data_IF_139367956114
#
_entry.id   IF_139367956114
#
_cell.length_a   1.000
_cell.length_b   1.000
_cell.length_c   1.000
_cell.angle_alpha   90.00
_cell.angle_beta   90.00
_cell.angle_gamma   90.00
#
_symmetry.space_group_name_H-M   'P 1'
#
loop_
_entity.id
_entity.type
_entity.pdbx_description
1 polymer ?
#
# COMPACT_ATOMS: atom_id res chain seq x y z
N UNK A 1 50.42 -6.78 -17.11
CA UNK A 1 49.49 -6.44 -15.85
C UNK A 1 48.97 -4.93 -15.58
N UNK A 2 47.56 -4.87 -16.31
CA UNK A 2 46.54 -4.06 -15.70
C UNK A 2 45.09 -4.31 -16.55
N UNK A 3 43.96 -3.21 -15.66
CA UNK A 3 42.83 -3.37 -16.25
C UNK A 3 42.02 -5.01 -16.61
N UNK A 4 41.01 -5.26 -15.66
CA UNK A 4 39.45 -4.99 -16.27
C UNK A 4 38.84 -5.56 -14.93
N UNK A 5 38.36 -5.42 -14.08
CA UNK A 5 37.14 -5.37 -13.46
C UNK A 5 36.44 -4.41 -12.69
N UNK A 6 35.81 -3.95 -13.47
CA UNK A 6 34.78 -2.93 -13.28
C UNK A 6 33.23 -3.21 -14.18
N UNK A 7 32.24 -4.30 -13.93
CA UNK A 7 31.41 -4.11 -14.74
C UNK A 7 30.68 -4.62 -14.42
N UNK A 8 29.76 -5.15 -13.27
CA UNK A 8 28.85 -6.11 -12.49
C UNK A 8 27.52 -5.28 -11.77
N UNK A 9 27.13 -4.55 -11.79
CA UNK A 9 26.20 -3.27 -10.61
C UNK A 9 25.05 -2.44 -11.67
N UNK A 10 25.37 -2.57 -13.19
CA UNK A 10 24.56 -1.78 -13.71
C UNK A 10 22.98 -2.66 -14.62
N UNK A 11 22.76 -3.93 -14.00
CA UNK A 11 21.74 -4.45 -14.72
C UNK A 11 20.30 -4.47 -13.79
N UNK A 12 20.15 -4.27 -12.44
CA UNK A 12 19.18 -4.83 -11.20
C UNK A 12 18.49 -3.40 -11.53
N UNK A 13 18.74 -2.84 -11.36
CA UNK A 13 18.03 -1.33 -11.37
C UNK A 13 16.75 -0.90 -12.28
N UNK A 14 17.47 -1.08 -13.90
CA UNK A 14 16.71 -0.73 -15.05
C UNK A 14 15.61 -1.88 -15.25
N UNK A 15 14.92 -2.74 -14.50
CA UNK A 15 14.02 -4.09 -14.46
C UNK A 15 12.74 -2.98 -13.83
N UNK A 16 13.00 -2.03 -12.66
CA UNK A 16 12.08 -1.33 -12.12
C UNK A 16 11.53 -0.20 -12.98
N UNK A 17 12.54 0.29 -13.92
CA UNK A 17 12.44 1.71 -15.08
C UNK A 17 11.21 1.48 -15.84
N UNK A 18 11.24 -0.07 -16.36
CA UNK A 18 10.29 -0.12 -17.79
C UNK A 18 9.05 -0.39 -17.41
N UNK A 19 8.14 0.97 -17.20
CA UNK A 19 6.65 0.57 -17.52
C UNK A 19 6.05 0.62 -15.87
N UNK A 20 6.65 1.80 -15.29
CA UNK A 20 5.63 2.36 -14.46
C UNK A 20 5.19 3.90 -15.35
N UNK A 21 4.01 3.40 -16.07
CA UNK A 21 3.01 4.20 -16.70
C UNK A 21 1.83 4.38 -15.21
N UNK A 22 1.68 5.70 -15.02
CA UNK A 22 1.29 5.84 -13.94
C UNK A 22 0.11 5.09 -14.56
N UNK A 23 -0.33 4.69 -13.19
CA UNK A 23 -1.83 4.02 -12.92
C UNK A 23 -2.62 5.56 -12.45
N UNK A 24 -3.50 5.73 -13.50
CA UNK A 24 -4.28 6.94 -13.24
C UNK A 24 -5.67 6.47 -13.41
N UNK A 25 -6.56 7.06 -13.03
CA UNK A 25 -7.97 6.42 -12.79
C UNK A 25 -8.46 7.93 -12.51
N UNK A 26 -9.96 7.81 -12.92
CA UNK A 26 -10.84 9.42 -12.63
C UNK A 26 -12.64 8.84 -13.07
N UNK A 27 -12.76 9.16 -12.30
CA UNK A 27 -14.47 9.12 -12.29
C UNK A 27 -15.06 10.84 -12.12
N UNK A 28 -16.75 10.55 -12.93
CA UNK A 28 -17.27 11.91 -13.04
C UNK A 28 -18.70 11.75 -12.05
N UNK A 29 -19.32 12.60 -11.52
CA UNK A 29 -20.34 12.48 -10.48
C UNK A 29 -20.26 11.46 -9.61
N UNK A 30 -21.03 10.96 -8.46
CA UNK A 30 -21.79 10.20 -7.41
C UNK A 30 -21.45 8.75 -7.99
N UNK A 31 -21.66 8.04 -7.56
CA UNK A 31 -22.02 6.73 -7.02
C UNK A 31 -23.19 6.18 -8.03
N UNK A 32 -24.34 6.68 -7.49
CA UNK A 32 -25.40 6.76 -7.71
C UNK A 32 -26.01 6.89 -8.71
N UNK A 33 -24.80 7.48 -10.19
CA UNK A 33 -24.81 7.64 -11.52
C UNK A 33 -24.29 6.57 -12.57
N UNK A 34 -23.90 5.20 -11.45
CA UNK A 34 -23.07 4.42 -12.37
C UNK A 34 -23.03 3.04 -11.76
N UNK A 35 -23.02 1.87 -12.65
CA UNK A 35 -23.30 0.84 -12.09
C UNK A 35 -22.40 0.27 -11.29
N UNK A 36 -21.23 0.73 -10.73
CA UNK A 36 -20.12 -0.17 -9.96
C UNK A 36 -20.09 1.18 -9.01
N UNK A 37 -20.14 0.89 -7.65
CA UNK A 37 -20.13 1.24 -6.36
C UNK A 37 -18.26 1.69 -6.27
N UNK A 38 -17.70 2.90 -5.41
CA UNK A 38 -16.56 2.86 -5.46
C UNK A 38 -15.75 2.00 -3.91
N UNK A 39 -15.22 1.03 -4.22
CA UNK A 39 -14.95 0.12 -3.26
C UNK A 39 -13.61 1.07 -2.42
N UNK A 40 -13.24 0.39 -1.39
CA UNK A 40 -12.10 0.79 -0.55
C UNK A 40 -11.01 0.05 -1.29
N UNK A 41 -9.63 1.39 -1.09
CA UNK A 41 -8.54 0.52 -1.48
C UNK A 41 -7.49 0.23 0.30
N UNK A 42 -6.77 -1.06 -0.58
CA UNK A 42 -6.25 -1.78 1.47
C UNK A 42 -5.39 -1.24 2.11
N UNK A 43 -5.14 0.40 1.59
CA UNK A 43 -4.54 1.56 2.54
C UNK A 43 -5.52 2.59 2.50
N UNK A 44 -6.29 2.88 2.37
CA UNK A 44 -7.25 3.87 2.94
C UNK A 44 -7.44 3.53 4.19
N UNK A 45 -7.42 4.33 5.23
CA UNK A 45 -8.35 4.58 6.56
C UNK A 45 -9.74 4.33 6.65
N UNK A 46 -9.80 2.97 7.57
CA UNK A 46 -11.20 2.55 7.83
C UNK A 46 -12.43 4.07 7.96
N UNK A 47 -13.11 3.84 7.04
CA UNK A 47 -14.27 4.78 6.55
C UNK A 47 -14.38 5.79 5.72
N UNK A 48 -13.35 5.52 5.37
CA UNK A 48 -12.97 6.82 4.14
C UNK A 48 -13.57 6.41 3.02
N UNK A 49 -13.98 5.53 2.88
CA UNK A 49 -14.54 5.55 1.09
C UNK A 49 -15.91 6.11 1.16
N UNK A 50 -16.51 5.98 2.41
CA UNK A 50 -17.74 6.56 2.42
C UNK A 50 -18.24 8.10 2.08
N UNK A 51 -17.06 8.98 1.75
CA UNK A 51 -16.64 10.32 1.17
C UNK A 51 -16.81 10.03 0.08
N UNK A 52 -15.95 9.38 -0.34
CA UNK A 52 -16.03 8.72 -2.07
C UNK A 52 -17.26 8.34 -2.44
N UNK A 53 -17.73 7.79 -1.64
CA UNK A 53 -19.54 7.72 -2.33
C UNK A 53 -20.26 8.70 -1.79
N UNK A 54 -20.16 9.60 -1.44
CA UNK A 54 -21.07 10.88 -1.14
C UNK A 54 -21.56 11.34 -2.11
N UNK A 55 -23.24 11.73 -2.45
CA UNK A 55 -24.02 12.12 -3.48
C UNK A 55 -23.67 13.61 -4.09
N UNK A 56 -23.04 14.09 -3.59
CA UNK A 56 -22.63 15.49 -4.17
C UNK A 56 -20.77 15.61 -4.49
N UNK A 57 -20.56 14.18 -4.52
CA UNK A 57 -19.34 14.30 -5.17
C UNK A 57 -19.75 14.58 -6.95
N UNK A 58 -18.96 15.21 -7.57
CA UNK A 58 -18.84 15.77 -8.77
C UNK A 58 -17.83 15.22 -9.80
N UNK A 59 -16.72 15.01 -8.86
CA UNK A 59 -15.39 14.68 -10.14
C UNK A 59 -14.36 13.55 -8.89
N UNK A 60 -13.50 12.71 -9.42
CA UNK A 60 -12.39 12.33 -8.65
C UNK A 60 -11.55 12.07 -9.89
N UNK A 61 -9.94 11.80 -9.39
CA UNK A 61 -9.14 11.21 -9.78
C UNK A 61 -7.90 10.75 -9.13
N UNK A 62 -7.28 9.27 -9.79
CA UNK A 62 -6.28 8.79 -8.70
C UNK A 62 -5.14 9.21 -9.96
N UNK A 63 -3.98 9.46 -9.13
CA UNK A 63 -2.91 9.23 -9.80
C UNK A 63 -1.01 8.78 -9.11
N UNK A 64 -1.07 7.40 -8.98
CA UNK A 64 -0.43 6.40 -8.04
C UNK A 64 -0.07 6.55 -7.35
N UNK A 65 -1.66 6.18 -6.23
CA UNK A 65 -1.63 6.88 -5.26
C UNK A 65 -2.28 8.75 -4.58
N UNK A 66 -1.88 9.54 -5.18
CA UNK A 66 -2.46 11.03 -4.98
C UNK A 66 -3.47 10.57 -5.71
N UNK A 67 -4.68 11.20 -4.55
CA UNK A 67 -6.45 11.17 -5.03
C UNK A 67 -6.78 11.81 -4.42
N UNK A 68 -7.75 12.73 -4.95
CA UNK A 68 -8.05 13.89 -5.34
C UNK A 68 -9.86 13.84 -5.49
N UNK A 69 -10.64 13.76 -4.73
CA UNK A 69 -12.63 14.09 -4.67
C UNK A 69 -12.66 15.23 -4.40
N UNK A 70 -13.45 15.92 -5.59
CA UNK A 70 -14.13 17.04 -5.25
C UNK A 70 -15.88 17.07 -5.19
N UNK A 71 -16.43 17.48 -4.70
CA UNK A 71 -17.74 18.16 -3.98
C UNK A 71 -18.24 18.88 -4.26
N UNK A 72 -19.56 19.43 -4.76
CA UNK A 72 -20.33 20.29 -5.08
C UNK A 72 -21.31 20.28 -4.21
N UNK A 73 -21.13 20.79 -2.65
CA UNK A 73 -21.72 20.39 -1.46
C UNK A 73 -22.62 21.62 -1.45
N UNK A 74 -23.79 21.65 -1.10
CA UNK A 74 -24.63 22.64 0.05
C UNK A 74 -24.33 22.48 1.60
N UNK A 75 -25.31 23.72 2.43
CA UNK A 75 -24.34 23.54 3.93
C UNK A 75 -24.59 22.50 4.42
N UNK A 76 -25.81 22.00 4.12
CA UNK A 76 -26.05 20.66 4.93
C UNK A 76 -25.38 19.32 4.53
N UNK A 77 -24.98 19.39 2.92
CA UNK A 77 -24.17 18.57 2.52
C UNK A 77 -22.07 18.28 3.21
N UNK A 78 -21.98 19.76 3.53
CA UNK A 78 -20.68 20.08 4.09
C UNK A 78 -20.54 19.15 5.26
N UNK A 79 -21.76 19.72 6.24
CA UNK A 79 -21.93 19.27 7.88
C UNK A 79 -21.66 17.54 7.14
N UNK A 80 -22.75 16.91 6.92
CA UNK A 80 -22.36 15.85 6.55
C UNK A 80 -21.18 14.76 6.37
N UNK A 81 -20.52 15.86 5.15
CA UNK A 81 -19.15 15.47 4.85
C UNK A 81 -18.05 15.63 6.41
N UNK A 82 -18.07 16.61 6.59
CA UNK A 82 -17.29 17.08 8.16
C UNK A 82 -17.39 15.64 9.14
N UNK A 83 -18.93 15.29 9.62
CA UNK A 83 -18.99 14.26 10.07
C UNK A 83 -18.48 13.20 10.01
N UNK A 84 -18.69 12.65 8.40
CA UNK A 84 -18.04 11.51 7.79
C UNK A 84 -16.49 11.56 8.12
N UNK A 85 -16.03 12.48 7.72
CA UNK A 85 -14.35 12.82 7.80
C UNK A 85 -14.16 12.33 9.30
N UNK A 86 -15.04 13.17 10.21
CA UNK A 86 -14.59 13.11 11.42
C UNK A 86 -14.17 11.49 12.26
N UNK A 87 -15.57 10.94 11.38
CA UNK A 87 -15.33 9.61 11.66
C UNK A 87 -14.27 8.57 10.79
N UNK A 88 -13.36 8.80 10.11
CA UNK A 88 -12.90 8.51 9.61
C UNK A 88 -11.41 7.54 10.62
N UNK A 89 -11.07 6.64 11.05
CA UNK A 89 -10.03 6.35 11.50
C UNK A 89 -8.68 6.74 11.06
N UNK A 90 -8.44 7.68 11.35
CA UNK A 90 -7.17 8.56 11.06
C UNK A 90 -6.62 9.23 12.69
N UNK A 91 -5.15 9.55 12.30
CA UNK A 91 -4.47 10.51 13.73
C UNK A 91 -4.90 11.98 13.74
N UNK A 92 -4.77 12.67 12.32
CA UNK A 92 -5.27 13.87 12.42
C UNK A 92 -6.21 14.52 11.13
N UNK A 93 -7.39 14.93 11.73
CA UNK A 93 -8.77 15.65 11.51
C UNK A 93 -8.51 16.69 10.37
N UNK A 94 -7.62 16.74 9.75
CA UNK A 94 -7.60 18.48 9.33
C UNK A 94 -8.46 18.91 8.35
N UNK A 95 -9.20 19.59 9.03
CA UNK A 95 -10.05 20.47 8.44
C UNK A 95 -9.41 21.71 7.32
N UNK A 96 -9.29 22.07 6.19
CA UNK A 96 -9.11 23.22 5.87
C UNK A 96 -10.03 24.24 5.41
N UNK A 97 -9.97 25.34 5.90
CA UNK A 97 -11.00 26.55 4.84
C UNK A 97 -9.86 27.29 4.30
N UNK A 98 -10.13 27.37 3.21
CA UNK A 98 -9.22 28.38 2.39
C UNK A 98 -10.20 29.21 1.61
N UNK A 99 -9.74 30.63 1.08
CA UNK A 99 -10.33 31.23 -0.38
C UNK A 99 -9.54 30.71 -1.47
N UNK A 100 -10.33 30.60 -2.58
CA UNK A 100 -9.75 29.29 -3.89
C UNK A 100 -10.19 29.29 -4.69
N UNK A 101 -10.00 28.83 -5.59
CA UNK A 101 -10.77 28.21 -7.03
C UNK A 101 -11.33 27.18 -6.94
N UNK A 102 -12.87 27.09 -7.17
CA UNK A 102 -13.47 26.45 -6.97
C UNK A 102 -14.13 25.74 -8.47
N UNK A 103 -13.08 25.17 -9.20
CA UNK A 103 -13.13 24.40 -10.06
C UNK A 103 -12.24 23.87 -10.47
N UNK A 104 -12.36 22.57 -11.53
CA UNK A 104 -11.20 21.78 -11.49
C UNK A 104 -11.76 21.25 -12.84
N UNK A 105 -10.60 20.94 -13.99
CA UNK A 105 -10.67 20.27 -15.19
C UNK A 105 -10.55 18.81 -15.60
N UNK A 106 -11.70 18.26 -15.64
CA UNK A 106 -11.38 16.75 -15.79
C UNK A 106 -10.15 16.25 -16.86
N UNK A 107 -9.50 15.04 -16.54
CA UNK A 107 -8.13 14.65 -17.93
C UNK A 107 -9.08 14.22 -19.39
N UNK A 108 -8.57 14.67 -20.10
CA UNK A 108 -9.14 14.89 -21.28
C UNK A 108 -9.15 15.77 -21.79
N UNK A 109 -8.72 16.06 -23.55
CA UNK A 109 -9.11 17.50 -24.00
C UNK A 109 -10.42 17.77 -24.40
N UNK A 110 -10.78 18.98 -24.27
CA UNK A 110 -11.86 19.35 -24.68
C UNK A 110 -13.53 19.09 -23.31
N UNK A 111 -12.86 18.72 -22.00
CA UNK A 111 -13.95 18.25 -21.16
C UNK A 111 -14.11 19.64 -20.30
N UNK A 112 -15.27 20.07 -20.22
CA UNK A 112 -15.95 21.03 -19.27
C UNK A 112 -14.94 20.97 -18.04
N UNK A 113 -14.96 22.91 -17.17
CA UNK A 113 -14.90 22.23 -16.16
C UNK A 113 -15.35 22.44 -15.04
N UNK A 114 -15.34 21.51 -14.08
CA UNK A 114 -16.26 20.94 -12.97
C UNK A 114 -16.35 21.90 -12.06
N UNK A 115 -17.54 22.58 -11.41
CA UNK A 115 -17.71 23.21 -10.24
C UNK A 115 -17.81 22.56 -8.87
N UNK A 116 -16.71 22.72 -7.77
CA UNK A 116 -16.66 22.21 -6.64
C UNK A 116 -16.24 23.32 -5.52
N UNK A 117 -16.98 22.87 -4.17
CA UNK A 117 -16.71 23.80 -3.41
C UNK A 117 -16.06 22.93 -1.79
N UNK A 118 -15.74 22.14 -1.90
CA UNK A 118 -15.09 20.70 -1.28
C UNK A 118 -14.21 20.13 -1.97
N UNK A 119 -13.21 20.09 -1.41
CA UNK A 119 -12.14 18.44 -1.77
C UNK A 119 -11.58 17.80 -0.48
N UNK A 120 -11.42 16.55 -0.96
CA UNK A 120 -10.84 15.42 -0.38
C UNK A 120 -9.51 15.36 -0.77
N UNK A 121 -8.09 15.67 -0.16
CA UNK A 121 -7.00 14.56 -0.44
C UNK A 121 -6.60 13.60 -0.07
N UNK A 122 -6.29 12.41 -0.56
CA UNK A 122 -6.15 11.48 0.19
C UNK A 122 -4.66 10.88 -0.90
N UNK A 123 -3.36 10.85 0.10
CA UNK A 123 -2.31 10.51 -0.23
C UNK A 123 -1.96 9.03 0.31
N UNK A 124 -1.97 7.88 -1.02
CA UNK A 124 -1.87 6.31 -0.65
C UNK A 124 -1.31 5.97 -1.80
N UNK A 125 -1.01 4.31 -1.71
CA UNK A 125 -0.08 3.80 -2.96
C UNK A 125 1.29 4.39 -2.80
N UNK A 126 1.83 4.58 -3.84
CA UNK A 126 3.35 5.04 -4.33
C UNK A 126 3.79 6.47 -4.26
N UNK A 127 2.78 7.10 -4.20
CA UNK A 127 2.77 8.73 -3.79
C UNK A 127 2.86 8.74 -2.19
N UNK A 128 2.35 7.83 -1.23
CA UNK A 128 2.58 7.89 0.11
C UNK A 128 3.69 7.41 0.16
N UNK A 129 4.00 6.22 -0.18
CA UNK A 129 5.49 5.40 -0.25
C UNK A 129 6.51 6.64 -0.52
N UNK A 130 6.76 7.46 -1.55
CA UNK A 130 7.84 7.91 -1.68
C UNK A 130 7.76 9.77 -0.67
N UNK A 131 6.60 9.87 -0.56
CA UNK A 131 6.58 10.90 0.42
C UNK A 131 7.14 10.03 1.74
N UNK A 132 6.76 9.25 1.89
CA UNK A 132 6.86 8.53 3.62
C UNK A 132 8.74 8.50 3.66
N UNK A 133 9.36 8.62 2.51
CA UNK A 133 11.23 8.31 2.39
C UNK A 133 11.63 9.38 2.85
N UNK A 134 10.71 10.82 3.10
CA UNK A 134 11.47 12.00 3.24
C UNK A 134 11.71 12.50 5.17
N UNK A 135 11.33 10.94 5.67
CA UNK A 135 11.51 11.32 7.23
C UNK A 135 11.14 12.40 7.79
N UNK A 136 9.80 13.04 7.48
CA UNK A 136 9.36 13.90 8.23
C UNK A 136 8.20 14.32 9.49
N UNK A 137 8.28 14.84 10.19
CA UNK A 137 7.33 14.68 11.61
C UNK A 137 6.00 15.18 11.02
N UNK A 138 5.71 15.29 9.72
CA UNK A 138 3.85 15.41 9.06
C UNK A 138 3.60 13.81 8.77
N UNK A 139 2.32 14.10 9.17
CA UNK A 139 1.53 12.75 9.01
C UNK A 139 1.10 12.95 7.88
N UNK A 140 0.39 12.02 6.72
CA UNK A 140 -0.05 11.84 5.55
C UNK A 140 -1.19 11.43 5.93
N UNK A 141 -2.22 11.80 6.81
CA UNK A 141 -3.27 11.53 6.72
C UNK A 141 -4.40 12.02 5.69
N UNK A 142 -5.49 11.96 5.22
CA UNK A 142 -6.10 12.32 4.28
C UNK A 142 -6.83 14.16 4.64
N UNK A 143 -6.59 14.69 3.79
CA UNK A 143 -6.95 16.66 4.51
C UNK A 143 -8.45 16.93 3.88
N UNK A 144 -9.14 17.15 4.60
CA UNK A 144 -10.46 17.59 3.90
C UNK A 144 -10.42 19.67 3.30
N UNK A 145 -10.82 19.78 2.91
CA UNK A 145 -10.53 21.27 2.47
C UNK A 145 -11.99 21.95 2.01
N UNK A 146 -12.66 22.99 2.45
CA UNK A 146 -13.26 23.56 2.12
C UNK A 146 -12.79 25.40 1.54
N UNK A 147 -14.00 25.11 0.11
CA UNK A 147 -13.49 26.72 -0.34
C UNK A 147 -14.54 27.45 -0.58
N UNK A 148 -13.84 28.63 -0.06
CA UNK A 148 -15.01 29.69 0.91
C UNK A 148 -15.17 31.01 0.04
N UNK A 149 -16.07 31.55 -0.28
CA UNK A 149 -15.87 33.30 -0.42
C UNK A 149 -16.35 34.04 0.70
N UNK A 150 -15.40 34.53 1.37
CA UNK A 150 -15.39 35.12 2.88
C UNK A 150 -16.85 36.25 2.73
N UNK A 151 -16.76 37.01 1.39
CA UNK A 151 -18.04 37.86 1.84
C UNK A 151 -19.70 37.49 2.13
N UNK A 152 -19.29 36.26 1.42
CA UNK A 152 -20.93 35.81 0.85
C UNK A 152 -21.12 33.98 2.31
N UNK A 153 -19.72 33.71 2.53
CA UNK A 153 -19.87 32.48 3.30
C UNK A 153 -19.62 32.23 4.44
N UNK A 154 -19.20 33.30 5.26
CA UNK A 154 -18.75 33.52 6.90
C UNK A 154 -19.74 33.38 7.79
N UNK A 155 -21.16 34.13 7.40
CA UNK A 155 -22.18 33.81 8.19
C UNK A 155 -22.72 32.19 8.46
N UNK A 156 -22.70 31.62 7.71
CA UNK A 156 -23.46 30.21 7.73
C UNK A 156 -22.38 29.11 8.14
N UNK A 157 -20.89 29.75 7.67
CA UNK A 157 -19.57 28.41 8.06
C UNK A 157 -19.74 28.72 9.45
N UNK A 158 -19.51 29.83 10.29
CA UNK A 158 -19.21 30.01 11.81
C UNK A 158 -20.45 29.39 12.09
N UNK A 159 -21.86 29.05 12.30
CA UNK A 159 -22.57 28.10 12.61
C UNK A 159 -22.52 26.65 12.77
N UNK A 160 -21.67 26.13 11.64
CA UNK A 160 -21.03 24.80 11.43
C UNK A 160 -20.68 24.64 12.85
N UNK A 161 -21.48 23.43 13.48
CA UNK A 161 -20.87 22.66 14.52
C UNK A 161 -19.85 21.75 13.94
N UNK A 162 -18.67 21.96 14.53
CA UNK A 162 -17.54 21.17 13.86
C UNK A 162 -16.96 20.44 15.18
N UNK A 163 -17.02 19.02 15.37
CA UNK A 163 -16.85 17.69 15.97
C UNK A 163 -15.45 18.17 16.72
N UNK A 164 -15.08 18.03 17.47
CA UNK A 164 -14.39 18.33 18.76
C UNK A 164 -12.70 17.67 18.05
N UNK A 165 -12.85 16.61 17.45
CA UNK A 165 -11.85 15.89 17.02
C UNK A 165 -10.84 16.40 15.60
N UNK A 166 -11.46 17.38 15.25
CA UNK A 166 -11.24 18.82 13.69
C UNK A 166 -10.31 19.65 14.34
N UNK A 167 -8.90 19.54 13.68
CA UNK A 167 -8.19 19.75 13.61
C UNK A 167 -8.49 21.24 12.55
N UNK A 168 -8.77 22.50 12.95
CA UNK A 168 -9.19 23.19 12.04
C UNK A 168 -7.58 24.53 11.76
N UNK A 169 -7.84 24.30 10.43
CA UNK A 169 -6.96 25.47 9.65
C UNK A 169 -7.10 26.67 8.63
N UNK A 170 -7.21 27.59 8.96
CA UNK A 170 -7.49 28.78 7.93
C UNK A 170 -6.71 29.79 7.75
N UNK A 171 -6.53 30.60 7.00
CA UNK A 171 -6.34 31.75 7.03
C UNK A 171 -7.26 32.82 6.70
N UNK A 172 -8.50 33.07 6.90
CA UNK A 172 -10.15 33.66 6.61
C UNK A 172 -9.68 34.13 8.25
N UNK A 173 -9.88 35.51 8.17
CA UNK A 173 -10.34 36.17 9.62
C UNK A 173 -12.00 35.71 9.77
N UNK A 174 -12.06 35.62 10.99
CA UNK A 174 -13.71 35.63 11.49
C UNK A 174 -14.06 34.41 11.97
N UNK A 175 -13.19 33.12 11.48
CA UNK A 175 -13.54 31.76 11.72
C UNK A 175 -13.13 31.39 13.25
N UNK A 176 -14.23 30.85 13.99
CA UNK A 176 -13.85 30.38 15.33
C UNK A 176 -13.28 29.54 15.23
N UNK A 177 -11.74 29.78 15.89
CA UNK A 177 -10.70 28.09 16.26
C UNK A 177 -11.07 27.48 18.01
N UNK A 178 -12.08 28.13 18.18
CA UNK A 178 -11.95 27.47 19.89
C UNK A 178 -12.86 26.38 19.82
N UNK A 179 -12.10 25.37 20.89
CA UNK A 179 -12.92 24.24 21.23
C UNK A 179 -11.99 23.40 20.20
N UNK A 180 -10.80 23.48 19.12
CA UNK A 180 -10.74 22.85 18.52
C UNK A 180 -9.34 21.67 18.39
N UNK A 181 -9.31 20.81 18.04
CA UNK A 181 -8.05 20.69 18.31
C UNK A 181 -7.11 20.58 17.81
N UNK A 182 -6.01 20.86 18.55
CA UNK A 182 -5.09 21.08 17.90
C UNK A 182 -3.74 20.31 17.37
N UNK A 183 -3.27 20.33 16.02
CA UNK A 183 -2.34 19.44 15.90
C UNK A 183 -1.42 19.07 16.23
N UNK A 184 -0.95 17.98 16.61
CA UNK A 184 0.00 17.66 17.88
C UNK A 184 1.48 17.58 17.49
N UNK A 185 2.88 18.50 17.99
CA UNK A 185 3.70 18.64 17.18
C UNK A 185 4.72 17.02 17.46
N UNK A 186 5.10 16.53 16.97
CA UNK A 186 5.72 15.50 16.76
C UNK A 186 7.05 14.73 16.11
N UNK A 187 7.58 14.17 16.80
CA UNK A 187 9.53 13.55 16.46
C UNK A 187 9.34 12.81 15.81
N UNK A 188 10.22 12.71 15.10
CA UNK A 188 10.68 10.99 14.59
C UNK A 188 11.50 10.47 15.13
N UNK A 189 10.63 9.30 14.93
CA UNK A 189 11.23 8.09 16.02
C UNK A 189 11.37 6.65 15.41
N UNK A 190 12.71 6.10 15.46
CA UNK A 190 13.39 4.96 14.50
C UNK A 190 13.16 3.81 14.93
N UNK A 191 12.94 2.80 14.43
CA UNK A 191 13.19 1.32 15.38
C UNK A 191 13.57 0.42 14.04
N UNK A 192 14.57 -0.58 14.68
CA UNK A 192 14.87 -2.05 14.18
C UNK A 192 14.20 -2.98 14.08
N UNK A 193 13.88 -3.64 12.96
CA UNK A 193 13.12 -5.12 13.09
C UNK A 193 14.17 -6.22 12.03
N UNK A 194 14.16 -7.41 12.98
CA UNK A 194 15.15 -8.39 12.49
C UNK A 194 14.08 -9.60 12.16
N UNK A 195 14.65 -10.24 11.47
CA UNK A 195 14.10 -11.87 12.34
C UNK A 195 15.22 -12.88 12.77
N UNK A 196 14.55 -13.66 13.49
CA UNK A 196 15.17 -14.69 14.93
C UNK A 196 16.58 -14.98 14.17
N UNK A 197 16.43 -15.32 12.83
CA UNK A 197 18.34 -15.22 12.51
C UNK A 197 19.19 -13.98 12.03
N UNK A 198 18.58 -13.02 12.29
CA UNK A 198 19.74 -11.92 12.74
C UNK A 198 19.15 -11.08 11.21
N UNK A 199 18.64 -11.72 10.01
CA UNK A 199 18.43 -10.74 8.95
C UNK A 199 17.27 -9.96 9.16
N UNK A 200 17.64 -8.57 8.43
CA UNK A 200 16.55 -7.49 8.16
C UNK A 200 15.22 -8.00 8.06
N UNK A 201 14.17 -7.26 9.16
CA UNK A 201 12.76 -7.55 9.28
C UNK A 201 12.21 -7.29 7.62
N UNK A 202 12.66 -8.14 6.62
CA UNK A 202 11.88 -7.61 5.35
C UNK A 202 12.73 -8.66 4.21
N UNK A 203 11.68 -9.65 3.37
CA UNK A 203 12.38 -10.48 2.61
C UNK A 203 11.19 -9.54 1.17
N UNK A 204 12.01 -8.40 0.25
CA UNK A 204 11.48 -7.81 -0.44
C UNK A 204 11.53 -8.89 -1.88
N UNK A 205 12.24 -9.52 -1.77
CA UNK A 205 12.63 -10.68 -3.33
C UNK A 205 10.95 -11.37 -3.22
N UNK A 206 10.35 -11.79 -1.65
CA UNK A 206 9.74 -13.23 -2.09
C UNK A 206 7.80 -11.85 -1.54
N UNK A 207 8.08 -10.63 -1.50
CA UNK A 207 7.07 -9.43 -1.48
C UNK A 207 6.58 -9.64 0.29
N UNK A 208 7.90 -10.04 0.84
CA UNK A 208 7.53 -9.79 2.51
C UNK A 208 7.60 -8.27 2.77
N UNK A 209 7.17 -7.81 3.77
CA UNK A 209 7.37 -6.76 4.52
C UNK A 209 7.07 -7.13 6.02
N UNK A 210 7.20 -5.72 7.13
CA UNK A 210 6.85 -5.82 8.05
C UNK A 210 5.61 -4.39 7.73
N UNK A 211 4.46 -4.44 7.85
CA UNK A 211 3.13 -3.75 8.25
C UNK A 211 3.89 -2.54 9.83
N UNK A 212 3.57 -1.48 9.83
CA UNK A 212 3.59 -1.00 11.43
C UNK A 212 2.13 -0.62 11.67
N UNK A 213 1.75 -0.52 12.74
CA UNK A 213 0.09 -0.05 12.41
C UNK A 213 -0.17 0.00 14.49
N UNK A 214 -0.32 1.63 14.53
CA UNK A 214 -1.04 2.15 15.97
C UNK A 214 -2.31 1.25 16.25
N UNK A 215 -2.50 0.63 17.27
CA UNK A 215 -3.65 0.59 18.01
C UNK A 215 -3.55 1.05 19.60
N UNK A 216 -5.32 1.34 19.80
CA UNK A 216 -5.86 1.46 20.91
C UNK A 216 -6.49 0.81 21.47
N UNK A 217 -6.24 0.88 22.84
CA UNK A 217 -7.43 0.30 23.33
C UNK A 217 -8.55 0.51 23.45
N UNK A 218 -9.50 -1.03 23.02
CA UNK A 218 -10.75 -0.76 22.90
C UNK A 218 -11.27 -0.29 21.55
N UNK A 219 -10.34 0.19 20.51
CA UNK A 219 -10.37 0.20 19.38
C UNK A 219 -9.60 -0.88 18.20
N UNK A 220 -10.90 -1.54 17.32
CA UNK A 220 -10.10 -2.59 16.79
C UNK A 220 -10.11 -2.25 15.43
N UNK A 221 -10.07 -1.17 15.13
CA UNK A 221 -9.42 -0.30 13.70
C UNK A 221 -7.96 -0.21 14.20
N UNK A 222 -7.06 -0.52 13.40
CA UNK A 222 -5.69 0.21 13.87
C UNK A 222 -5.28 0.57 12.38
N UNK A 223 -4.45 2.09 13.12
CA UNK A 223 -3.78 2.91 12.25
C UNK A 223 -2.87 2.87 11.40
N UNK A 224 -2.38 2.30 10.36
CA UNK A 224 -1.56 1.92 9.34
C UNK A 224 -0.54 3.11 9.37
N UNK A 225 0.72 3.16 10.32
CA UNK A 225 1.75 4.12 10.45
C UNK A 225 3.01 3.93 9.12
N UNK A 226 3.29 2.68 8.34
CA UNK A 226 3.96 2.47 7.54
C UNK A 226 4.79 1.39 7.79
N UNK A 227 6.05 0.81 6.52
CA UNK A 227 6.29 -0.39 6.22
C UNK A 227 7.78 -0.74 6.71
N UNK A 228 8.50 -1.35 7.23
CA UNK A 228 10.42 -1.81 7.41
C UNK A 228 10.50 -1.72 5.90
N UNK A 229 11.55 -0.85 5.89
CA UNK A 229 12.67 -0.71 4.23
C UNK A 229 12.98 -2.42 4.42
N UNK A 230 14.29 -2.61 3.22
CA UNK A 230 14.82 -3.37 2.98
C UNK A 230 16.05 -4.22 4.21
N UNK A 231 16.07 -2.94 4.64
CA UNK A 231 17.08 -3.17 6.20
C UNK A 231 16.53 -3.28 7.14
N UNK A 232 15.32 -3.60 7.08
CA UNK A 232 14.24 -3.71 8.36
C UNK A 232 14.10 -2.48 9.25
N UNK A 233 14.47 -1.21 8.56
CA UNK A 233 14.05 -0.04 9.17
C UNK A 233 12.87 0.76 8.82
N UNK A 234 12.54 1.31 10.01
CA UNK A 234 11.33 2.22 9.92
C UNK A 234 11.43 3.25 10.67
N UNK A 235 10.80 4.35 10.59
CA UNK A 235 10.42 5.66 11.15
C UNK A 235 8.91 5.67 11.20
N UNK A 236 8.61 6.41 12.44
CA UNK A 236 7.23 7.01 12.89
C UNK A 236 6.69 8.04 13.53
N UNK A 237 6.50 9.28 12.65
CA UNK A 237 6.04 10.27 13.52
C UNK A 237 4.90 10.18 14.68
N UNK A 238 5.94 10.77 16.13
CA UNK A 238 4.72 10.49 16.94
C UNK A 238 5.03 11.92 18.11
N UNK A 239 4.06 12.41 18.68
CA UNK A 239 4.04 13.32 19.81
C UNK A 239 4.31 12.78 21.19
N UNK A 240 4.57 13.48 22.26
CA UNK A 240 4.99 13.36 23.52
C UNK A 240 3.79 12.45 24.05
N UNK A 241 2.68 12.94 23.81
CA UNK A 241 1.55 12.39 24.24
C UNK A 241 1.24 10.83 23.87
N UNK A 242 1.00 10.69 22.78
CA UNK A 242 1.06 9.59 21.39
C UNK A 242 2.35 8.17 22.13
N UNK A 243 3.76 8.76 22.28
CA UNK A 243 4.66 8.57 23.07
C UNK A 243 4.18 7.87 24.68
N UNK A 244 3.58 8.82 25.45
CA UNK A 244 3.10 8.40 26.92
C UNK A 244 1.87 7.70 26.82
N UNK A 245 0.97 7.37 25.90
CA UNK A 245 0.11 6.52 25.55
C UNK A 245 0.77 5.32 25.51
N UNK A 246 1.81 4.83 24.49
CA UNK A 246 2.26 3.82 24.27
C UNK A 246 3.05 3.06 25.43
N UNK A 247 3.69 4.23 26.31
CA UNK A 247 4.29 3.90 27.27
C UNK A 247 3.46 2.75 28.57
N UNK A 248 2.38 3.69 28.96
CA UNK A 248 1.03 3.38 29.78
C UNK A 248 0.25 2.50 29.30
N UNK A 249 0.06 1.53 27.99
CA UNK A 249 -0.03 0.88 27.21
C UNK A 249 -1.88 1.62 27.09
N UNK A 250 -1.90 2.35 27.02
CA UNK A 250 -3.29 2.99 26.42
C UNK A 250 -2.87 2.82 24.77
N UNK A 251 -2.21 2.87 24.17
CA UNK A 251 -1.96 2.35 23.00
C UNK A 251 -0.69 1.34 22.39
N UNK A 252 -0.45 0.76 21.59
CA UNK A 252 0.57 0.18 20.90
C UNK A 252 0.59 0.08 19.88
N UNK A 253 2.34 -0.33 19.22
CA UNK A 253 2.45 -0.82 17.99
C UNK A 253 2.35 -2.18 17.62
N UNK A 254 2.01 -2.74 16.88
CA UNK A 254 2.39 -3.97 16.17
C UNK A 254 2.82 -4.07 14.78
N UNK A 255 3.79 -5.30 14.62
CA UNK A 255 4.62 -5.59 13.42
C UNK A 255 3.90 -6.76 12.97
N UNK A 256 3.15 -6.48 11.75
CA UNK A 256 2.36 -7.32 10.51
C UNK A 256 3.47 -8.30 9.75
N UNK A 257 4.18 -9.17 9.92
CA UNK A 257 4.52 -10.18 9.06
C UNK A 257 4.14 -10.55 7.86
N UNK A 258 4.29 -9.95 6.44
CA UNK A 258 3.47 -10.55 5.38
C UNK A 258 3.63 -9.43 4.47
N UNK A 259 2.62 -9.87 3.07
CA UNK A 259 2.48 -9.35 1.64
C UNK A 259 1.77 -8.50 1.93
N UNK A 260 1.91 -7.91 1.04
CA UNK A 260 0.78 -6.45 0.67
C UNK A 260 -0.97 -6.38 1.12
N UNK A 261 -0.94 -7.73 0.73
CA UNK A 261 -2.77 -7.67 1.38
C UNK A 261 -2.66 -8.57 2.87
N UNK A 262 -1.48 -9.16 3.47
CA UNK A 262 -1.54 -9.11 4.99
C UNK A 262 -2.56 -8.36 5.95
N UNK A 263 -3.65 -8.56 6.34
CA UNK A 263 -4.11 -7.17 7.20
C UNK A 263 -3.84 -7.42 8.36
N UNK A 264 -3.44 -6.33 9.26
CA UNK A 264 -2.81 -6.36 10.19
C UNK A 264 -3.94 -6.57 11.50
N UNK A 265 -3.24 -6.83 12.78
CA UNK A 265 -3.93 -7.83 13.94
C UNK A 265 -3.46 -6.98 15.11
N UNK A 266 -3.83 -6.55 16.00
CA UNK A 266 -4.50 -6.38 17.25
C UNK A 266 -3.21 -7.31 18.07
N UNK A 267 -3.25 -8.42 18.01
CA UNK A 267 -2.44 -9.55 18.32
C UNK A 267 -1.17 -9.56 18.02
N UNK A 268 -0.79 -9.42 16.66
CA UNK A 268 0.55 -9.00 16.01
C UNK A 268 1.52 -8.71 17.00
N UNK A 269 3.12 -9.48 16.62
CA UNK A 269 3.95 -8.90 17.33
C UNK A 269 4.03 -7.76 18.01
N UNK A 270 4.12 -7.24 19.27
CA UNK A 270 4.08 -6.04 19.63
C UNK A 270 5.50 -5.50 19.53
N UNK A 271 5.64 -4.30 18.90
CA UNK A 271 6.91 -3.25 19.14
C UNK A 271 7.01 -2.22 20.79
N UNK A 272 8.21 -2.90 21.60
CA UNK A 272 7.88 -1.93 22.69
C UNK A 272 8.52 -0.87 22.32
N UNK A 273 8.05 0.27 23.30
CA UNK A 273 8.21 1.59 23.42
C UNK A 273 9.74 1.72 23.42
N UNK A 274 10.36 0.96 24.06
CA UNK A 274 12.06 1.11 24.14
C UNK A 274 12.57 0.48 22.46
N UNK A 275 12.29 0.33 21.76
CA UNK A 275 13.14 -0.15 20.72
C UNK A 275 12.98 0.86 19.73
N UNK A 276 12.15 1.91 20.09
CA UNK A 276 11.66 3.21 19.46
C UNK A 276 12.99 4.11 19.71
N UNK A 277 13.56 5.06 19.09
CA UNK A 277 15.22 5.66 19.54
C UNK A 277 14.93 7.36 18.22
N UNK A 278 14.93 8.46 18.52
CA UNK A 278 15.00 9.50 18.23
C UNK A 278 16.16 9.44 16.93
N UNK A 279 17.26 8.31 17.17
CA UNK A 279 18.35 8.39 15.77
C UNK A 279 18.75 7.12 15.83
N UNK A 280 19.00 6.47 14.71
CA UNK A 280 18.71 5.31 14.10
C UNK A 280 19.88 4.24 14.64
N UNK A 281 21.05 5.18 15.60
CA UNK A 281 22.09 4.48 16.16
C UNK A 281 22.08 4.04 17.20
N UNK A 282 21.12 4.53 18.48
CA UNK A 282 20.41 4.15 19.34
C UNK A 282 19.35 2.81 19.35
N UNK A 283 18.66 2.21 18.05
CA UNK A 283 18.06 1.52 18.10
C UNK A 283 18.14 0.69 18.24
N UNK A 284 18.00 -0.38 19.50
CA UNK A 284 17.37 -1.83 19.72
C UNK A 284 16.80 -2.80 18.82
N UNK A 285 17.58 -3.62 17.79
CA UNK A 285 16.94 -4.55 17.08
C UNK A 285 15.72 -5.44 17.80
N UNK A 286 14.08 -4.65 17.58
CA UNK A 286 12.90 -6.02 17.80
C UNK A 286 13.37 -7.52 17.05
N UNK A 287 13.17 -8.25 17.26
CA UNK A 287 13.58 -9.67 17.12
C UNK A 287 12.26 -9.90 16.81
N UNK A 288 11.75 -10.72 15.71
CA UNK A 288 10.54 -11.77 15.25
C UNK A 288 10.83 -12.69 14.61
N UNK A 289 9.56 -13.68 14.56
CA UNK A 289 9.28 -14.82 13.73
C UNK A 289 9.57 -14.72 12.26
N UNK A 290 10.46 -15.17 11.76
CA UNK A 290 10.28 -15.67 10.11
C UNK A 290 9.39 -16.09 9.79
N UNK A 291 8.09 -15.87 8.77
CA UNK A 291 7.25 -16.62 8.31
C UNK A 291 7.41 -17.58 7.20
N UNK A 292 6.70 -19.12 7.44
CA UNK A 292 6.98 -19.86 6.86
C UNK A 292 6.60 -19.69 4.97
N UNK A 293 7.52 -20.10 4.80
CA UNK A 293 7.41 -20.28 3.31
C UNK A 293 7.04 -21.32 2.81
N UNK A 294 6.20 -21.44 1.29
CA UNK A 294 5.95 -22.66 0.92
C UNK A 294 6.44 -22.89 -0.52
N UNK A 295 7.37 -24.37 -0.84
CA UNK A 295 7.89 -24.01 -1.46
C UNK A 295 7.12 -25.27 -3.14
N UNK A 296 7.36 -24.92 -3.94
CA UNK A 296 7.42 -25.98 -5.67
C UNK A 296 8.32 -26.09 -6.15
N UNK A 297 8.81 -27.30 -6.99
CA UNK A 297 9.49 -27.44 -8.26
C UNK A 297 8.74 -27.37 -9.37
N UNK A 298 9.51 -26.26 -10.28
CA UNK A 298 8.87 -26.91 -11.62
C UNK A 298 9.95 -27.39 -12.76
N UNK A 299 9.93 -28.57 -13.39
CA UNK A 299 11.19 -29.48 -13.98
C UNK A 299 10.51 -29.50 -15.75
N UNK A 300 11.63 -29.40 -16.61
CA UNK A 300 10.76 -30.13 -17.70
C UNK A 300 10.52 -31.66 -17.95
N UNK A 301 10.11 -32.10 -18.65
CA UNK A 301 8.96 -33.18 -18.83
C UNK A 301 10.07 -34.44 -18.80
N UNK A 302 11.60 -34.21 -18.95
CA UNK A 302 13.06 -35.16 -18.94
C UNK A 302 13.37 -34.91 -17.45
N UNK A 303 12.53 -34.18 -16.26
CA UNK A 303 12.94 -34.07 -14.92
C UNK A 303 13.88 -32.96 -15.02
N UNK A 304 14.78 -32.59 -16.21
CA UNK A 304 15.83 -31.33 -16.21
C UNK A 304 15.34 -29.81 -15.34
N UNK A 305 16.14 -29.62 -15.00
CA UNK A 305 15.71 -28.07 -14.54
C UNK A 305 15.05 -27.06 -15.82
N UNK A 306 14.20 -26.02 -15.32
CA UNK A 306 13.58 -25.51 -16.70
C UNK A 306 14.88 -24.37 -16.68
N UNK A 307 15.98 -24.72 -17.51
CA UNK A 307 16.71 -23.62 -17.65
C UNK A 307 16.60 -23.56 -19.38
N UNK A 308 16.30 -22.17 -19.15
CA UNK A 308 16.22 -21.91 -21.09
C UNK A 308 17.72 -22.46 -21.80
N UNK A 309 18.05 -22.88 -22.72
CA UNK A 309 19.16 -22.99 -23.51
C UNK A 309 18.52 -22.94 -24.87
N UNK A 310 19.23 -22.64 -25.98
CA UNK A 310 19.89 -20.82 -25.30
C UNK A 310 18.40 -19.94 -25.37
N UNK A 311 18.89 -18.92 -24.37
CA UNK A 311 18.45 -17.57 -23.52
C UNK A 311 17.55 -16.97 -24.76
N UNK A 312 16.24 -16.88 -25.19
CA UNK A 312 15.70 -16.47 -25.83
C UNK A 312 16.22 -14.96 -26.11
N UNK A 313 15.53 -14.06 -24.99
CA UNK A 313 16.26 -13.00 -25.19
C UNK A 313 17.29 -12.43 -23.83
N UNK A 314 17.95 -11.81 -23.49
CA UNK A 314 18.34 -11.54 -21.81
C UNK A 314 17.48 -10.96 -20.83
N UNK A 315 17.24 -11.86 -20.04
CA UNK A 315 16.56 -12.10 -18.56
C UNK A 315 14.83 -12.50 -18.72
N UNK A 316 15.20 -13.82 -20.01
CA UNK A 316 14.27 -14.48 -19.79
C UNK A 316 14.20 -16.21 -18.93
N UNK A 317 12.65 -15.58 -18.45
CA UNK A 317 13.19 -16.70 -17.42
C UNK A 317 11.49 -17.63 -17.42
N UNK A 318 11.52 -18.03 -16.87
CA UNK A 318 10.30 -19.33 -16.77
C UNK A 318 10.04 -19.04 -15.05
N UNK A 319 8.62 -18.49 -14.84
CA UNK A 319 8.30 -18.17 -13.62
C UNK A 319 6.60 -18.66 -13.39
N UNK A 320 6.13 -18.61 -11.27
CA UNK A 320 5.10 -18.99 -11.47
C UNK A 320 4.67 -17.83 -10.76
N UNK A 321 3.38 -17.50 -11.06
CA UNK A 321 2.50 -16.60 -10.29
C UNK A 321 1.24 -16.68 -9.81
N UNK A 322 1.66 -16.60 -7.97
CA UNK A 322 0.02 -16.75 -7.31
C UNK A 322 -0.70 -15.58 -6.93
N UNK A 323 -2.59 -16.01 -7.11
CA UNK A 323 -2.88 -14.73 -6.27
C UNK A 323 -2.16 -14.57 -4.79
N UNK A 324 -1.72 -13.66 -4.94
CA UNK A 324 -1.33 -13.00 -3.00
C UNK A 324 -0.11 -12.74 -2.95
N UNK A 325 0.64 -13.77 -3.38
CA UNK A 325 2.16 -14.02 -3.46
C UNK A 325 2.72 -13.38 -4.62
N UNK A 326 2.49 -13.29 -5.85
CA UNK A 326 2.27 -12.40 -6.77
C UNK A 326 3.79 -13.73 -7.95
N UNK A 327 4.56 -12.83 -8.19
CA UNK A 327 5.38 -13.71 -9.01
C UNK A 327 6.59 -14.36 -8.41
N UNK A 328 6.83 -15.89 -8.74
CA UNK A 328 8.30 -16.58 -8.48
C UNK A 328 9.21 -16.45 -9.28
N UNK A 329 10.11 -16.36 -8.91
CA UNK A 329 11.39 -17.07 -9.52
C UNK A 329 11.90 -18.25 -9.66
N UNK A 330 12.40 -19.15 -10.03
CA UNK A 330 13.25 -20.79 -10.16
C UNK A 330 14.94 -20.53 -9.83
N UNK A 331 15.01 -20.85 -9.02
CA UNK A 331 16.31 -21.27 -9.16
C UNK A 331 17.06 -22.36 -9.78
N UNK A 332 18.37 -22.33 -9.91
CA UNK A 332 18.84 -23.27 -10.93
C UNK A 332 18.56 -24.56 -11.11
N UNK A 333 17.63 -25.15 -10.09
CA UNK A 333 17.11 -26.47 -9.89
C UNK A 333 15.77 -26.30 -10.14
N UNK A 334 15.42 -25.55 -10.36
CA UNK A 334 13.59 -25.27 -10.80
C UNK A 334 12.60 -25.45 -9.21
N UNK A 335 13.33 -25.11 -8.24
CA UNK A 335 12.65 -24.64 -6.74
C UNK A 335 12.21 -23.64 -6.77
N UNK A 336 11.42 -22.96 -6.21
CA UNK A 336 11.04 -21.77 -6.32
C UNK A 336 10.13 -21.60 -4.35
N UNK A 337 10.46 -20.59 -4.13
CA UNK A 337 9.59 -20.29 -2.71
C UNK A 337 8.59 -18.94 -2.56
N UNK A 338 7.56 -19.11 -2.18
CA UNK A 338 6.36 -18.17 -2.07
C UNK A 338 5.81 -17.96 -0.78
N UNK A 339 4.91 -16.78 -0.39
CA UNK A 339 4.08 -16.66 1.31
C UNK A 339 3.23 -16.43 0.90
N UNK A 340 2.09 -16.91 1.89
CA UNK A 340 0.94 -17.29 1.74
C UNK A 340 0.77 -16.85 3.78
N UNK A 341 -0.02 -16.06 4.28
CA UNK A 341 -0.76 -16.14 5.37
C UNK A 341 -1.49 -17.34 5.10
N UNK A 342 -2.16 -18.23 6.36
CA UNK A 342 -3.13 -19.37 6.56
C UNK A 342 -4.03 -19.42 5.47
N UNK A 343 -4.76 -17.91 6.01
CA UNK A 343 -6.02 -17.48 5.02
C UNK A 343 -6.34 -17.38 4.03
N UNK A 344 -4.81 -16.77 3.78
CA UNK A 344 -4.42 -16.69 2.00
C UNK A 344 -4.18 -17.55 1.08
N UNK A 345 -3.51 -19.14 1.54
CA UNK A 345 -3.17 -20.30 1.45
C UNK A 345 -4.40 -21.08 1.33
N UNK A 346 -5.40 -21.12 2.21
CA UNK A 346 -6.57 -21.73 2.17
C UNK A 346 -7.76 -20.98 1.18
N UNK A 347 -7.76 -19.88 0.63
CA UNK A 347 -8.88 -19.16 0.33
C UNK A 347 -7.89 -19.10 -1.11
N UNK A 348 -7.03 -19.63 -1.60
CA UNK A 348 -6.19 -19.73 -2.51
C UNK A 348 -6.42 -21.41 -3.05
N UNK A 349 -6.23 -22.08 -2.56
CA UNK A 349 -6.43 -23.59 -2.53
C UNK A 349 -7.69 -23.93 -3.03
N UNK A 350 -8.95 -22.99 -2.79
CA UNK A 350 -10.57 -23.56 -3.02
C UNK A 350 -11.01 -22.73 -4.24
N UNK A 351 -9.76 -21.10 -5.04
CA UNK A 351 -9.92 -21.41 -6.21
C UNK A 351 -9.65 -22.02 -7.23
N UNK A 352 -10.26 -22.19 -8.16
CA UNK A 352 -10.18 -23.10 -9.36
C UNK A 352 -8.67 -22.73 -9.93
N UNK A 353 -7.40 -23.06 -9.56
CA UNK A 353 -6.04 -22.94 -10.37
C UNK A 353 -6.15 -22.59 -12.09
N UNK A 354 -5.82 -21.14 -12.13
CA UNK A 354 -5.69 -21.00 -13.82
C UNK A 354 -4.49 -20.99 -14.00
N UNK A 355 -4.22 -21.32 -15.03
CA UNK A 355 -2.65 -21.22 -15.93
C UNK A 355 -1.64 -19.89 -14.86
N UNK A 356 -0.29 -20.42 -14.66
CA UNK A 356 0.19 -19.35 -14.26
C UNK A 356 1.46 -19.79 -14.29
N UNK A 357 2.17 -20.79 -14.89
CA UNK A 357 3.56 -20.98 -15.09
C UNK A 357 3.77 -20.07 -16.65
N UNK A 358 4.37 -19.04 -16.52
CA UNK A 358 4.48 -18.17 -17.67
C UNK A 358 6.14 -18.47 -17.99
N UNK A 359 5.87 -18.58 -19.58
CA UNK A 359 6.98 -19.47 -20.07
C UNK A 359 7.11 -18.14 -21.35
N UNK A 360 8.44 -17.80 -21.32
CA UNK A 360 8.99 -16.96 -22.52
C UNK A 360 8.89 -17.32 -24.12
N UNK A 361 7.88 -16.50 -24.94
CA UNK A 361 8.01 -16.85 -26.35
C UNK A 361 9.48 -16.67 -27.38
N UNK A 362 9.56 -17.59 -28.02
CA UNK A 362 10.90 -17.94 -28.55
C UNK A 362 11.33 -16.74 -29.76
N UNK A 363 9.99 -15.80 -30.13
CA UNK A 363 9.85 -15.41 -31.31
C UNK A 363 9.58 -13.46 -30.90
N UNK A 364 9.37 -13.40 -29.92
CA UNK A 364 8.19 -12.25 -29.28
C UNK A 364 9.45 -11.93 -27.75
N UNK A 365 10.25 -10.73 -28.06
CA UNK A 365 10.91 -10.22 -27.61
C UNK A 365 10.54 -9.58 -25.95
N UNK A 366 10.94 -9.61 -24.78
CA UNK A 366 10.35 -9.09 -23.52
C UNK A 366 8.76 -9.57 -23.62
N UNK A 367 7.97 -11.01 -24.06
CA UNK A 367 6.86 -11.08 -23.91
C UNK A 367 7.17 -12.88 -23.50
N UNK A 368 6.12 -13.44 -22.01
CA UNK A 368 5.64 -14.47 -21.52
C UNK A 368 4.38 -14.26 -21.48
N UNK A 369 3.89 -15.99 -21.52
CA UNK A 369 2.84 -16.07 -21.21
C UNK A 369 2.12 -17.11 -20.07
N UNK A 370 1.02 -17.33 -19.76
CA UNK A 370 0.50 -18.09 -18.49
C UNK A 370 0.32 -19.29 -19.73
N UNK A 371 0.81 -20.91 -19.35
CA UNK A 371 0.56 -21.84 -20.02
C UNK A 371 0.24 -22.63 -19.71
N UNK A 372 0.97 -23.34 -18.43
CA UNK A 372 0.76 -24.07 -17.65
C UNK A 372 0.18 -23.60 -16.09
N UNK A 373 -0.12 -25.05 -15.51
CA UNK A 373 -0.94 -24.63 -14.18
C UNK A 373 -0.47 -25.44 -13.32
N UNK A 374 0.51 -24.96 -11.62
CA UNK A 374 0.89 -24.83 -10.74
C UNK A 374 -0.19 -24.70 -9.27
N UNK A 375 -1.11 -25.47 -9.05
CA UNK A 375 -1.53 -26.43 -7.88
C UNK A 375 -0.53 -25.42 -6.79
N UNK A 376 -1.98 -24.72 -6.16
CA UNK A 376 -1.20 -24.57 -4.76
C UNK A 376 -1.52 -25.58 -3.80
N UNK A 377 -2.19 -26.29 -4.37
CA UNK A 377 -2.30 -27.86 -3.31
C UNK A 377 -0.97 -28.44 -3.20
N UNK A 378 -0.13 -28.48 -4.00
CA UNK A 378 1.14 -29.22 -3.82
C UNK A 378 2.26 -28.35 -3.38
N UNK A 379 2.07 -27.63 -2.57
CA UNK A 379 3.09 -26.24 -2.17
C UNK A 379 3.11 -27.06 -1.19
N UNK A 380 4.49 -27.25 -0.44
CA UNK A 380 5.03 -27.65 0.65
C UNK A 380 5.88 -26.91 2.08
N UNK A 381 5.73 -26.69 3.41
CA UNK A 381 6.43 -26.16 4.24
C UNK A 381 7.94 -26.36 3.67
N UNK A 382 8.30 -27.43 3.43
CA UNK A 382 9.49 -27.85 3.32
C UNK A 382 10.10 -27.85 1.92
N UNK A 383 11.76 -27.97 1.59
CA UNK A 383 11.97 -27.57 0.34
C UNK A 383 11.86 -29.33 -0.21
N UNK A 384 12.10 -30.43 0.44
CA UNK A 384 12.21 -31.54 0.25
C UNK A 384 11.21 -32.38 0.01
N UNK A 385 9.75 -31.55 0.76
CA UNK A 385 8.48 -32.68 0.09
C UNK A 385 7.62 -31.33 -0.84
N UNK A 386 8.33 -31.10 -1.53
CA UNK A 386 8.04 -29.18 -2.32
C UNK A 386 7.18 -30.74 -3.96
N UNK A 387 5.72 -30.23 -3.88
CA UNK A 387 5.07 -30.91 -5.25
C UNK A 387 6.34 -30.29 -6.32
N UNK A 388 6.20 -31.11 -7.48
CA UNK A 388 6.95 -31.24 -8.78
C UNK A 388 6.09 -30.67 -9.69
N UNK A 389 5.70 -29.70 -10.88
CA UNK A 389 4.95 -29.41 -12.38
C UNK A 389 6.25 -30.05 -13.33
N UNK A 390 6.06 -30.73 -13.85
CA UNK A 390 6.61 -31.12 -14.99
C UNK A 390 5.85 -29.97 -16.78
N UNK A 391 6.53 -29.87 -16.89
CA UNK A 391 6.24 -28.84 -18.28
C UNK A 391 7.14 -29.11 -19.68
N UNK A 392 6.93 -28.95 -20.71
CA UNK A 392 7.49 -29.37 -22.26
C UNK A 392 8.82 -28.49 -22.39
N UNK A 393 9.54 -28.39 -23.25
CA UNK A 393 10.89 -27.70 -23.47
C UNK A 393 9.99 -26.93 -24.28
N UNK A 394 10.30 -25.29 -24.51
CA UNK A 394 9.64 -24.23 -25.11
C UNK A 394 10.06 -24.63 -26.58
N UNK A 395 9.18 -24.61 -27.44
CA UNK A 395 9.39 -25.00 -29.05
C UNK A 395 9.60 -26.40 -29.36
N UNK A 396 9.19 -27.38 -28.17
CA UNK A 396 8.76 -28.98 -28.70
C UNK A 396 6.62 -28.43 -28.66
N UNK A 397 7.02 -28.44 -30.04
CA UNK A 397 4.80 -28.99 -30.16
C UNK A 397 4.95 -29.91 -30.00
N UNK A 398 4.46 -30.08 -28.49
CA UNK A 398 2.95 -31.02 -28.35
C UNK A 398 1.83 -30.41 -28.54
N UNK A 399 1.57 -31.14 -30.04
CA UNK A 399 -0.12 -30.89 -30.38
C UNK A 399 -0.78 -31.83 -29.03
N UNK A 400 -1.49 -30.64 -28.43
CA UNK A 400 -2.84 -31.67 -27.88
C UNK A 400 -3.80 -31.61 -28.65
N UNK A 401 -4.20 -32.82 -28.53
CA UNK A 401 -5.48 -33.66 -29.29
C UNK A 401 -6.45 -33.10 -28.27
#
# INVERSE_FOLDING_TARGET
MKTHLRFAVGAAVVVCSLVCRGMMTQQVGPDSARDRPTTAQADWPEGLVELYRHESRVYSYEVNGNEHVFFRARPEDVIELITLFSDVRQRDHELRVESGQKETKPFGEGKPAVDYNVALHNLSGIARFMTARKMAPETHEPVLTLYIDPEADLDWLSRIPLPPEIILTTTIPGIPTEGQATRPEREVWHAVVQFDDGKPGADLEHGISIAVTLWEKRVQDGIKLGKADNKGQFHVALSGAEMASLREGRSWLTLTVGNWLTKAKPDDTRLAPGNLAQTKALCKPCRIGRPGYRHGRVVFDDGAPPALEPVPWPGAEISVNFPYAGKATLDAKGYFKVYFSDEQYAAAKERRARRNIYIPYKDKKNRSSARFVFPVSILSLTREDAGVVKIPRPGMVVETK
#
